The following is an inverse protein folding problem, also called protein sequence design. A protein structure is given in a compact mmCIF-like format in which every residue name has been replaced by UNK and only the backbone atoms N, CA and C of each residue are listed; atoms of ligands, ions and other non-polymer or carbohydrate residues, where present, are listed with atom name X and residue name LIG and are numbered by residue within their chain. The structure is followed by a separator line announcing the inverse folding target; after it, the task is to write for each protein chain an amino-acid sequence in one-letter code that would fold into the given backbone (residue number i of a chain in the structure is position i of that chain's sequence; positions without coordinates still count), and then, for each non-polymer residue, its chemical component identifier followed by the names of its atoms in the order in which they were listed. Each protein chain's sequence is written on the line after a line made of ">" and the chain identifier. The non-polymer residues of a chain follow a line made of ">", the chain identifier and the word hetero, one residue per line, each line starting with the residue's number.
data_IF_640473309256
#
_entry.id   IF_640473309256
#
_cell.length_a   1.000
_cell.length_b   1.000
_cell.length_c   1.000
_cell.angle_alpha   90.00
_cell.angle_beta   90.00
_cell.angle_gamma   90.00
#
_symmetry.space_group_name_H-M   'P 1'
#
loop_
_entity.id
_entity.type
_entity.pdbx_description
1 polymer ?
#
# COMPACT_ATOMS: atom_id res chain seq x y z
N UNK A 1 -12.94 5.80 27.43
CA UNK A 1 -13.33 5.58 26.05
C UNK A 1 -13.09 4.70 25.22
N UNK A 2 -14.55 3.60 24.61
CA UNK A 2 -13.82 2.56 23.95
C UNK A 2 -14.03 2.42 22.46
N UNK A 3 -13.49 1.70 21.70
CA UNK A 3 -13.61 1.55 20.28
C UNK A 3 -15.07 1.86 19.99
N UNK A 4 -16.22 1.03 20.51
CA UNK A 4 -16.98 1.24 20.36
C UNK A 4 -17.73 2.21 20.40
N UNK A 5 -17.68 3.22 21.30
CA UNK A 5 -17.87 4.48 21.52
C UNK A 5 -17.76 5.81 20.65
N UNK A 6 -16.13 5.55 20.21
CA UNK A 6 -15.86 6.44 19.44
C UNK A 6 -16.30 5.55 18.01
N UNK A 7 -16.51 4.86 17.56
CA UNK A 7 -16.92 4.04 15.97
C UNK A 7 -18.64 4.58 16.16
N UNK A 8 -19.12 4.67 17.21
CA UNK A 8 -20.29 5.40 17.13
C UNK A 8 -20.46 6.71 17.11
N UNK A 9 -19.57 7.42 17.82
CA UNK A 9 -19.71 9.22 17.29
C UNK A 9 -18.62 9.24 16.17
N UNK A 10 -18.31 8.68 15.30
CA UNK A 10 -17.71 8.76 14.19
C UNK A 10 -18.92 8.60 13.24
N UNK A 11 -19.53 7.45 13.19
CA UNK A 11 -20.89 7.17 12.36
C UNK A 11 -21.97 8.22 12.46
N UNK A 12 -22.47 8.43 13.45
CA UNK A 12 -22.67 10.23 13.76
C UNK A 12 -22.75 11.51 12.68
N UNK A 13 -21.38 11.26 12.68
CA UNK A 13 -20.97 12.36 11.66
C UNK A 13 -21.68 12.27 10.26
N UNK A 14 -21.69 13.58 9.55
CA UNK A 14 -21.80 14.16 8.12
C UNK A 14 -21.24 12.93 7.11
N UNK A 15 -21.17 13.13 6.22
CA UNK A 15 -20.71 12.11 5.12
C UNK A 15 -19.45 12.92 5.39
N UNK A 16 -19.06 14.54 4.57
CA UNK A 16 -17.71 14.60 4.34
C UNK A 16 -16.98 14.73 5.55
N UNK A 17 -17.87 14.98 6.59
CA UNK A 17 -16.53 14.86 7.91
C UNK A 17 -16.19 13.36 8.87
N UNK A 18 -17.28 12.52 8.26
CA UNK A 18 -17.02 10.92 8.16
C UNK A 18 -15.37 10.55 7.40
N UNK A 19 -15.49 11.36 5.66
CA UNK A 19 -14.05 11.23 4.87
C UNK A 19 -13.28 11.39 5.62
N UNK A 20 -13.45 13.01 5.83
CA UNK A 20 -11.90 13.41 6.29
C UNK A 20 -11.64 12.92 7.72
N UNK A 21 -12.51 12.79 8.84
CA UNK A 21 -11.83 11.70 10.17
C UNK A 21 -11.09 9.91 9.15
N UNK A 22 -11.55 9.80 8.36
CA UNK A 22 -11.65 8.26 7.58
C UNK A 22 -9.88 8.86 7.04
N UNK A 23 -9.90 9.89 6.49
CA UNK A 23 -7.87 10.36 5.92
C UNK A 23 -7.44 10.47 7.05
N UNK A 24 -7.45 10.75 7.87
CA UNK A 24 -6.76 11.18 9.41
C UNK A 24 -6.45 10.20 9.55
N UNK A 25 -7.28 9.25 9.73
CA UNK A 25 -6.79 8.14 10.45
C UNK A 25 -5.84 7.00 9.67
N UNK A 26 -6.14 6.59 9.00
CA UNK A 26 -5.46 6.26 7.64
C UNK A 26 -4.48 6.52 7.71
N UNK A 27 -3.81 8.04 7.23
CA UNK A 27 -2.54 8.67 6.91
C UNK A 27 -1.58 8.67 8.56
N UNK A 28 -2.59 8.83 9.90
CA UNK A 28 -1.72 8.24 10.95
C UNK A 28 -1.19 7.17 11.07
N UNK A 29 -1.55 5.88 9.99
CA UNK A 29 -0.67 4.60 9.93
C UNK A 29 0.13 4.73 9.41
N UNK A 30 0.23 5.56 8.86
CA UNK A 30 1.53 5.74 7.93
C UNK A 30 2.79 6.84 8.81
N UNK A 31 3.65 5.77 9.83
CA UNK A 31 4.30 5.83 10.32
C UNK A 31 5.77 5.91 10.00
N UNK A 32 6.18 5.66 8.82
CA UNK A 32 7.31 5.77 8.44
C UNK A 32 6.74 7.36 7.01
N UNK A 33 8.02 7.63 7.71
CA UNK A 33 8.64 9.21 6.56
C UNK A 33 8.82 8.76 5.09
N UNK A 34 8.62 9.61 4.51
CA UNK A 34 9.01 9.13 3.07
C UNK A 34 10.01 8.53 2.32
N UNK A 35 11.66 9.25 3.16
CA UNK A 35 12.25 8.84 3.08
C UNK A 35 12.77 7.65 3.64
N UNK A 36 12.07 7.20 4.33
CA UNK A 36 12.02 5.91 5.36
C UNK A 36 11.37 4.72 4.66
N UNK A 37 10.35 5.17 3.52
CA UNK A 37 9.79 4.37 2.49
C UNK A 37 10.69 4.29 1.26
N UNK A 38 10.88 5.53 0.78
CA UNK A 38 12.29 5.54 -0.55
C UNK A 38 13.24 4.56 0.33
N UNK A 39 14.11 4.71 1.49
CA UNK A 39 15.12 3.34 1.60
C UNK A 39 14.77 2.22 1.47
N UNK A 40 13.36 1.69 1.94
CA UNK A 40 13.13 0.59 1.91
C UNK A 40 12.86 0.10 0.44
N UNK A 41 12.33 1.17 -0.19
CA UNK A 41 11.95 0.59 -1.90
C UNK A 41 13.13 0.22 -2.76
N UNK A 42 14.40 0.61 -2.17
CA UNK A 42 15.61 0.83 -3.00
C UNK A 42 16.20 -0.67 -2.04
N UNK A 43 15.85 -0.52 -1.10
CA UNK A 43 16.38 -2.17 -0.46
C UNK A 43 16.38 -3.40 -1.02
N UNK A 44 14.80 -3.21 -1.31
CA UNK A 44 13.74 -4.36 -1.85
C UNK A 44 13.94 -4.25 -3.58
N UNK A 45 14.58 -3.28 -4.01
CA UNK A 45 14.77 -3.12 -5.59
C UNK A 45 16.25 -3.59 -6.18
N UNK A 46 17.42 -3.41 -5.18
CA UNK A 46 18.63 -3.79 -4.62
C UNK A 46 18.40 -5.36 -4.31
N UNK A 47 18.17 -5.73 -3.50
CA UNK A 47 17.77 -7.52 -3.64
C UNK A 47 17.16 -8.13 -4.99
N UNK A 48 16.03 -7.81 -5.15
CA UNK A 48 15.63 -8.89 -6.45
C UNK A 48 15.81 -8.43 -7.26
N UNK A 49 17.03 -7.20 -7.77
CA UNK A 49 17.73 -7.15 -8.89
C UNK A 49 18.76 -8.31 -8.23
N UNK A 50 19.72 -8.53 -7.34
CA UNK A 50 20.79 -9.55 -7.23
C UNK A 50 20.29 -10.19 -7.17
N UNK A 51 19.06 -11.14 -6.66
CA UNK A 51 18.14 -12.58 -6.65
C UNK A 51 18.30 -12.60 -8.55
N UNK A 52 17.87 -12.10 -9.21
CA UNK A 52 17.85 -12.26 -10.37
C UNK A 52 18.78 -12.74 -11.17
N UNK A 53 19.83 -11.58 -11.23
CA UNK A 53 21.16 -11.33 -11.99
C UNK A 53 21.56 -12.83 -11.13
N UNK A 54 21.38 -13.63 -10.25
CA UNK A 54 21.91 -14.62 -9.79
C UNK A 54 21.38 -16.03 -10.22
N UNK A 55 20.33 -15.77 -10.64
CA UNK A 55 19.25 -16.34 -11.00
C UNK A 55 18.72 -17.55 -9.99
N UNK A 56 18.63 -16.83 -8.60
CA UNK A 56 18.02 -17.28 -7.45
C UNK A 56 15.81 -17.26 -7.48
N UNK A 57 15.79 -16.85 -8.34
CA UNK A 57 14.06 -16.62 -8.42
C UNK A 57 13.84 -16.63 -10.21
N UNK A 58 12.66 -17.42 -10.48
CA UNK A 58 11.67 -17.70 -11.45
C UNK A 58 11.45 -16.33 -12.21
N UNK A 59 11.65 -16.24 -13.51
CA UNK A 59 11.19 -15.04 -14.55
C UNK A 59 10.46 -15.02 -15.14
N UNK A 60 9.17 -14.32 -14.19
CA UNK A 60 7.56 -14.09 -15.65
C UNK A 60 7.96 -13.35 -16.61
N UNK A 61 7.75 -14.20 -18.19
CA UNK A 61 7.84 -12.76 -19.43
C UNK A 61 7.28 -11.92 -19.45
N UNK A 62 7.61 -11.00 -19.78
CA UNK A 62 7.17 -9.27 -19.74
C UNK A 62 5.57 -9.49 -20.01
N UNK A 63 5.36 -10.20 -21.78
CA UNK A 63 4.37 -10.47 -22.67
C UNK A 63 2.89 -10.86 -21.43
N UNK A 64 3.73 -12.22 -20.54
CA UNK A 64 2.55 -13.01 -19.89
C UNK A 64 1.85 -11.50 -18.78
N UNK A 65 2.90 -11.06 -18.29
CA UNK A 65 2.43 -9.68 -16.96
C UNK A 65 1.57 -8.73 -17.82
N UNK A 66 2.00 -8.24 -18.81
CA UNK A 66 1.25 -7.81 -19.66
C UNK A 66 -0.29 -7.94 -19.54
N UNK A 67 -0.59 -9.28 -20.51
CA UNK A 67 -1.96 -9.70 -20.39
C UNK A 67 -2.78 -9.96 -19.38
N UNK A 68 -2.21 -10.11 -18.22
CA UNK A 68 -2.37 -10.20 -17.01
C UNK A 68 -2.67 -9.09 -16.51
N UNK A 69 -2.32 -7.90 -16.20
CA UNK A 69 -2.69 -6.59 -16.44
C UNK A 69 -4.01 -6.30 -17.03
N UNK A 70 -3.85 -6.60 -18.34
CA UNK A 70 -5.13 -6.02 -19.11
C UNK A 70 -6.16 -6.84 -19.02
N UNK A 71 -6.05 -7.90 -18.41
CA UNK A 71 -7.33 -8.54 -18.16
C UNK A 71 -7.98 -8.14 -16.71
N UNK A 72 -7.25 -7.44 -15.95
CA UNK A 72 -7.58 -6.96 -14.51
C UNK A 72 -8.43 -5.51 -15.00
N UNK A 73 -8.54 -4.68 -15.94
CA UNK A 73 -8.76 -3.51 -16.20
C UNK A 73 -10.59 -3.62 -16.90
N UNK A 74 -10.86 -4.85 -16.95
CA UNK A 74 -12.33 -5.38 -17.28
C UNK A 74 -13.25 -5.92 -16.68
#
# INVERSE_FOLDING_TARGET
>A
MNIETIRHEALALAPQERAQLAEQLLSSLDTLTEAEIEQLWFQEAARRADEIDKGLVQLVPADVVHQEALALLK
#
